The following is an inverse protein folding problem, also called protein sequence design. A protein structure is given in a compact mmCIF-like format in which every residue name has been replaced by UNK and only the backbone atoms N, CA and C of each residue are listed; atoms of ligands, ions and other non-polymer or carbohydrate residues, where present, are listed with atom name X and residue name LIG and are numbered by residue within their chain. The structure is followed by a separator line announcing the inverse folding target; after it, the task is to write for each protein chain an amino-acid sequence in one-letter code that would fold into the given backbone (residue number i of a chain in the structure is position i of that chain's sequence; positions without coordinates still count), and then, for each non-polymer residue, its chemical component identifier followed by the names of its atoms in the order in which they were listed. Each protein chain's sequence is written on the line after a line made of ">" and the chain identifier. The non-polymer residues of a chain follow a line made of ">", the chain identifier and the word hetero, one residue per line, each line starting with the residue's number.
data_IF_911715745186
#
_entry.id   IF_911715745186
#
_cell.length_a   1.000
_cell.length_b   1.000
_cell.length_c   1.000
_cell.angle_alpha   90.00
_cell.angle_beta   90.00
_cell.angle_gamma   90.00
#
_symmetry.space_group_name_H-M   'P 1'
#
loop_
_entity.id
_entity.type
_entity.pdbx_description
1 polymer ?
#
# COMPACT_ATOMS: atom_id res chain seq x y z
N UNK A 1 -42.30 -50.71 30.85
CA UNK A 1 -41.21 -51.31 31.72
C UNK A 1 -41.87 -51.79 32.68
N UNK A 2 -41.90 -53.00 33.66
CA UNK A 2 -42.66 -52.69 34.73
C UNK A 2 -41.18 -52.96 36.16
N UNK A 3 -39.93 -53.03 35.72
CA UNK A 3 -38.72 -53.28 35.84
C UNK A 3 -37.76 -53.14 35.11
N UNK A 4 -36.49 -52.64 35.50
CA UNK A 4 -35.24 -51.78 34.63
C UNK A 4 -34.04 -52.82 35.87
N UNK A 5 -33.43 -53.80 34.63
CA UNK A 5 -32.28 -54.21 35.84
C UNK A 5 -30.85 -53.14 35.59
N UNK A 6 -29.73 -53.24 36.35
CA UNK A 6 -28.48 -52.53 36.21
C UNK A 6 -27.70 -53.68 36.31
N UNK A 7 -27.18 -54.28 35.31
CA UNK A 7 -25.97 -54.95 35.00
C UNK A 7 -25.03 -55.26 35.77
N UNK A 8 -24.18 -55.56 36.84
CA UNK A 8 -22.64 -55.24 37.11
C UNK A 8 -22.20 -55.43 36.08
N UNK A 9 -22.11 -55.80 35.33
CA UNK A 9 -21.00 -55.83 33.74
C UNK A 9 -21.14 -54.79 32.70
N UNK A 10 -22.08 -54.02 33.22
CA UNK A 10 -22.48 -52.92 32.34
C UNK A 10 -22.07 -51.34 33.29
N UNK A 11 -21.43 -51.53 34.28
CA UNK A 11 -21.08 -50.66 35.63
C UNK A 11 -22.15 -50.52 35.98
N UNK A 12 -23.75 -51.07 36.59
CA UNK A 12 -24.81 -51.02 37.49
C UNK A 12 -24.39 -51.55 38.80
N UNK A 13 -25.32 -51.48 39.69
CA UNK A 13 -25.15 -52.63 40.95
C UNK A 13 -25.65 -53.71 41.16
N UNK A 14 -26.03 -54.53 40.29
CA UNK A 14 -26.53 -55.41 40.29
C UNK A 14 -28.33 -55.59 40.42
N UNK A 15 -28.96 -54.42 40.69
CA UNK A 15 -30.46 -54.67 41.55
C UNK A 15 -31.42 -54.35 40.34
N UNK A 16 -32.36 -54.83 40.49
CA UNK A 16 -33.69 -54.61 39.57
C UNK A 16 -34.68 -53.06 40.54
N UNK A 17 -34.61 -52.38 39.48
CA UNK A 17 -35.81 -51.71 39.93
C UNK A 17 -37.18 -51.20 39.42
N UNK A 18 -37.93 -51.78 40.01
CA UNK A 18 -39.74 -51.67 39.51
C UNK A 18 -40.35 -50.43 40.35
N UNK A 19 -41.42 -50.47 39.03
CA UNK A 19 -42.93 -49.15 39.74
C UNK A 19 -44.13 -50.29 39.72
N UNK A 20 -44.30 -51.47 39.67
CA UNK A 20 -45.53 -52.29 40.09
C UNK A 20 -45.32 -53.07 41.24
N UNK A 21 -44.78 -53.06 42.30
CA UNK A 21 -44.21 -54.09 43.25
C UNK A 21 -43.75 -55.48 42.50
N UNK A 22 -43.01 -55.75 41.44
CA UNK A 22 -42.04 -56.65 41.08
C UNK A 22 -41.31 -56.77 41.95
N UNK A 23 -40.37 -56.05 42.45
CA UNK A 23 -38.86 -55.75 43.05
C UNK A 23 -38.99 -55.48 44.69
N UNK A 24 -38.33 -55.93 44.91
CA UNK A 24 -37.47 -55.20 46.82
C UNK A 24 -37.42 -54.07 46.41
N UNK A 25 -37.19 -53.64 45.62
CA UNK A 25 -36.53 -51.97 44.76
C UNK A 25 -37.75 -51.43 44.05
N UNK A 26 -38.52 -51.25 45.25
CA UNK A 26 -40.15 -50.91 44.29
C UNK A 26 -40.13 -49.41 44.52
N UNK A 27 -40.73 -48.66 43.45
CA UNK A 27 -40.98 -47.13 43.61
C UNK A 27 -41.93 -46.78 43.82
N UNK A 28 -43.21 -48.34 44.37
CA UNK A 28 -44.45 -47.46 45.07
C UNK A 28 -44.32 -47.33 46.45
N UNK A 29 -45.21 -47.14 47.15
CA UNK A 29 -45.95 -47.08 48.39
C UNK A 29 -44.22 -45.79 49.27
N UNK A 30 -43.78 -44.76 48.78
CA UNK A 30 -42.92 -44.15 49.15
C UNK A 30 -41.87 -45.06 48.42
N UNK A 31 -41.21 -45.53 48.00
CA UNK A 31 -39.98 -45.86 48.03
C UNK A 31 -39.25 -45.03 47.00
N UNK A 32 -40.39 -44.41 46.17
CA UNK A 32 -39.46 -43.28 44.94
C UNK A 32 -38.65 -42.26 45.75
N UNK A 33 -38.66 -42.21 47.04
CA UNK A 33 -37.66 -41.38 47.49
C UNK A 33 -36.57 -41.89 48.04
N UNK A 34 -36.56 -43.36 48.13
CA UNK A 34 -35.41 -44.05 48.59
C UNK A 34 -34.68 -44.38 47.48
N UNK A 35 -35.27 -45.10 46.49
CA UNK A 35 -34.82 -45.60 45.29
C UNK A 35 -34.70 -44.79 43.68
N UNK A 36 -35.02 -43.67 43.97
CA UNK A 36 -35.29 -43.14 42.43
C UNK A 36 -34.40 -42.49 42.29
N UNK A 37 -33.32 -41.82 43.22
CA UNK A 37 -32.27 -41.09 42.95
C UNK A 37 -30.94 -42.25 42.63
N UNK A 38 -30.92 -43.14 43.49
CA UNK A 38 -30.43 -44.67 43.55
C UNK A 38 -29.98 -45.24 41.65
N UNK A 39 -31.58 -45.19 41.25
CA UNK A 39 -31.60 -45.50 40.06
C UNK A 39 -31.55 -44.62 38.83
N UNK A 40 -31.42 -43.34 38.65
CA UNK A 40 -31.19 -42.51 38.26
C UNK A 40 -29.21 -42.34 38.26
N UNK A 41 -28.59 -42.42 39.52
CA UNK A 41 -27.29 -42.58 38.94
C UNK A 41 -26.65 -43.65 38.56
N UNK A 42 -27.47 -44.94 38.83
CA UNK A 42 -27.06 -46.09 38.19
C UNK A 42 -27.21 -46.04 36.62
N UNK A 43 -28.40 -45.21 35.70
CA UNK A 43 -28.07 -45.44 34.82
C UNK A 43 -26.95 -44.41 33.99
N UNK A 44 -26.59 -43.13 34.63
CA UNK A 44 -25.44 -42.60 34.75
C UNK A 44 -23.95 -43.25 34.43
N UNK A 45 -23.77 -44.18 35.99
CA UNK A 45 -22.73 -45.02 35.54
C UNK A 45 -22.52 -45.80 34.67
N UNK A 46 -23.64 -46.26 34.27
CA UNK A 46 -24.07 -47.30 32.73
C UNK A 46 -23.70 -46.99 31.65
N UNK A 47 -24.08 -45.27 31.61
CA UNK A 47 -23.46 -44.43 30.47
C UNK A 47 -22.30 -44.18 30.75
N UNK A 48 -21.44 -43.63 32.05
CA UNK A 48 -19.76 -43.67 32.16
C UNK A 48 -18.82 -44.99 31.52
N UNK A 49 -19.89 -45.93 32.26
CA UNK A 49 -18.57 -47.62 31.61
C UNK A 49 -18.84 -47.59 30.03
N UNK A 50 -20.19 -47.25 28.98
CA UNK A 50 -19.91 -47.58 28.06
C UNK A 50 -18.93 -46.85 26.96
N UNK A 51 -18.83 -45.19 27.92
CA UNK A 51 -18.05 -44.31 27.28
C UNK A 51 -16.75 -44.51 27.72
N UNK A 52 -16.36 -45.43 28.33
CA UNK A 52 -15.03 -45.69 29.08
C UNK A 52 -14.68 -47.08 28.33
N UNK A 53 -15.70 -47.84 27.93
CA UNK A 53 -15.08 -49.00 26.96
C UNK A 53 -14.93 -48.87 25.78
N UNK A 54 -15.84 -47.77 24.79
CA UNK A 54 -15.16 -47.31 23.97
C UNK A 54 -13.88 -46.66 23.15
N UNK A 55 -13.87 -45.98 24.63
CA UNK A 55 -12.28 -45.47 24.58
C UNK A 55 -11.02 -46.42 24.70
N UNK A 56 -11.19 -47.34 25.23
CA UNK A 56 -10.33 -48.93 25.74
C UNK A 56 -10.45 -49.66 23.81
N UNK A 57 -11.60 -49.49 23.52
CA UNK A 57 -11.81 -50.12 22.38
C UNK A 57 -10.76 -49.72 21.09
N UNK A 58 -10.52 -48.67 21.06
CA UNK A 58 -9.60 -47.75 20.27
C UNK A 58 -8.23 -48.39 20.55
N UNK A 59 -7.89 -48.59 21.77
CA UNK A 59 -6.45 -49.26 22.22
C UNK A 59 -6.21 -50.59 22.34
N UNK A 60 -7.77 -51.19 22.32
CA UNK A 60 -7.30 -52.42 21.58
C UNK A 60 -5.60 -53.22 21.08
N UNK A 61 -5.78 -54.58 21.47
CA UNK A 61 -4.71 -55.39 20.54
C UNK A 61 -5.36 -55.41 19.04
N UNK A 62 -6.44 -55.75 19.14
CA UNK A 62 -6.95 -55.44 17.68
C UNK A 62 -6.79 -54.40 16.74
N UNK A 63 -6.79 -54.02 17.39
CA UNK A 63 -6.89 -52.36 16.60
C UNK A 63 -5.83 -51.58 16.62
N UNK A 64 -4.79 -52.39 16.86
CA UNK A 64 -3.64 -51.42 16.53
C UNK A 64 -2.60 -52.50 16.15
N UNK A 65 -1.51 -51.91 15.19
CA UNK A 65 -0.17 -52.99 14.83
C UNK A 65 0.90 -52.10 14.60
N UNK A 66 1.84 -52.93 14.10
CA UNK A 66 3.24 -52.65 13.84
C UNK A 66 3.44 -53.22 12.46
N UNK A 67 4.23 -52.68 11.54
CA UNK A 67 4.92 -52.83 10.18
C UNK A 67 6.43 -52.41 10.26
N UNK A 68 7.19 -53.83 9.63
CA UNK A 68 8.50 -53.35 9.65
C UNK A 68 9.36 -53.40 8.31
N UNK A 69 8.57 -53.65 7.27
CA UNK A 69 8.28 -52.88 6.00
C UNK A 69 9.30 -51.08 5.43
N UNK A 70 9.84 -51.48 5.64
CA UNK A 70 11.03 -50.08 4.93
C UNK A 70 10.49 -49.17 3.85
N UNK A 71 9.67 -48.12 4.18
CA UNK A 71 9.01 -47.59 2.97
C UNK A 71 9.24 -45.86 3.18
N UNK A 72 8.88 -45.22 2.21
CA UNK A 72 9.32 -43.56 2.20
C UNK A 72 7.78 -43.05 2.28
N UNK A 73 7.78 -42.35 3.45
CA UNK A 73 6.41 -40.99 3.27
C UNK A 73 5.55 -40.92 2.11
N UNK A 74 4.97 -40.97 1.47
CA UNK A 74 4.05 -40.24 0.18
C UNK A 74 3.02 -40.97 0.58
N UNK A 75 2.23 -39.72 -0.43
CA UNK A 75 0.80 -39.85 -0.87
C UNK A 75 -0.10 -40.83 -1.69
N UNK A 76 -0.91 -41.60 -1.93
CA UNK A 76 -1.60 -42.26 -2.73
C UNK A 76 -1.44 -42.94 -1.55
N UNK A 77 -1.71 -44.78 -2.58
CA UNK A 77 -1.88 -46.39 -1.79
C UNK A 77 -0.33 -46.33 -1.17
N UNK A 78 -0.59 -46.91 0.02
CA UNK A 78 1.34 -47.32 0.53
C UNK A 78 0.57 -48.67 1.12
N UNK A 79 1.19 -49.57 1.20
CA UNK A 79 1.04 -50.98 1.48
C UNK A 79 1.98 -51.40 2.69
N UNK A 80 1.13 -51.52 4.29
CA UNK A 80 2.11 -52.07 4.85
C UNK A 80 1.35 -53.73 4.96
N UNK A 81 2.89 -54.43 5.87
CA UNK A 81 2.43 -55.61 6.14
C UNK A 81 2.33 -55.70 8.15
N UNK A 82 1.30 -55.26 8.68
CA UNK A 82 1.04 -55.70 9.96
C UNK A 82 1.05 -56.99 10.48
N UNK A 83 0.73 -57.32 11.93
CA UNK A 83 0.95 -58.67 12.17
C UNK A 83 -0.97 -59.39 11.76
N UNK A 84 -0.74 -60.78 11.75
CA UNK A 84 -1.78 -61.39 11.04
C UNK A 84 -3.43 -61.49 12.46
N UNK A 85 -4.25 -61.32 11.82
CA UNK A 85 -5.26 -61.27 12.82
C UNK A 85 -6.03 -60.63 13.73
N UNK A 86 -5.13 -59.12 13.22
CA UNK A 86 -5.65 -58.04 13.33
C UNK A 86 -7.49 -57.74 13.09
N UNK A 87 -7.65 -56.86 13.91
CA UNK A 87 -9.42 -56.60 13.59
C UNK A 87 -9.64 -55.45 12.67
N UNK A 88 -8.57 -55.19 11.84
CA UNK A 88 -8.82 -54.03 10.45
C UNK A 88 -9.84 -54.17 9.80
N UNK A 89 -10.52 -53.38 8.71
CA UNK A 89 -11.65 -53.09 8.32
C UNK A 89 -11.12 -52.30 7.26
N UNK A 90 -12.00 -52.70 5.93
CA UNK A 90 -11.38 -51.76 4.74
C UNK A 90 -12.85 -50.71 4.87
N UNK A 91 -12.02 -49.34 4.65
CA UNK A 91 -12.81 -48.30 4.85
C UNK A 91 -12.32 -47.70 6.25
N UNK A 92 -11.97 -48.10 7.14
CA UNK A 92 -11.57 -47.44 8.11
C UNK A 92 -10.66 -46.72 8.24
N UNK A 93 -10.48 -45.42 8.79
CA UNK A 93 -8.91 -44.30 8.88
C UNK A 93 -7.82 -44.50 9.73
N UNK A 94 -6.74 -44.69 9.45
CA UNK A 94 -5.41 -45.04 10.11
C UNK A 94 -4.54 -43.95 10.45
N UNK A 95 -3.93 -43.60 10.89
CA UNK A 95 -2.80 -43.15 11.51
C UNK A 95 -1.55 -44.12 11.60
N UNK A 96 -0.38 -43.67 10.53
CA UNK A 96 1.04 -44.82 10.57
C UNK A 96 1.95 -44.19 10.22
N UNK A 97 2.40 -43.74 11.93
CA UNK A 97 3.63 -43.39 11.97
C UNK A 97 4.88 -44.28 12.46
N UNK A 98 5.93 -43.30 12.15
CA UNK A 98 7.08 -43.74 12.24
C UNK A 98 7.72 -44.17 13.49
N UNK A 99 7.94 -45.51 14.03
CA UNK A 99 7.99 -46.34 15.12
C UNK A 99 9.14 -45.45 15.63
N UNK A 100 10.55 -45.17 15.18
CA UNK A 100 11.77 -44.36 16.01
C UNK A 100 11.46 -42.30 15.90
N UNK A 101 10.96 -42.30 15.14
CA UNK A 101 10.38 -40.79 14.79
C UNK A 101 8.83 -40.83 14.71
N UNK A 102 8.19 -40.75 15.58
CA UNK A 102 7.26 -40.50 15.73
C UNK A 102 6.26 -39.42 15.18
N UNK A 103 6.87 -38.28 14.92
CA UNK A 103 6.93 -37.05 14.29
C UNK A 103 6.58 -37.44 12.58
N UNK A 104 7.38 -38.30 11.87
CA UNK A 104 7.22 -38.87 10.25
C UNK A 104 6.30 -39.60 10.69
N UNK A 105 4.61 -39.12 10.08
CA UNK A 105 3.77 -40.03 9.82
C UNK A 105 2.97 -40.04 8.60
N UNK A 106 2.05 -41.15 8.32
CA UNK A 106 0.87 -40.98 7.19
C UNK A 106 -0.34 -41.12 7.75
N UNK A 107 -1.42 -40.50 7.15
CA UNK A 107 -2.55 -41.06 7.33
C UNK A 107 -3.66 -40.59 6.17
N UNK A 108 -4.43 -42.08 6.66
CA UNK A 108 -5.46 -42.11 5.45
C UNK A 108 -5.96 -43.64 5.60
N UNK A 109 -7.09 -43.88 4.75
CA UNK A 109 -8.13 -44.80 4.83
C UNK A 109 -7.70 -45.88 4.48
N UNK A 110 -8.50 -47.17 5.03
CA UNK A 110 -7.64 -48.55 4.61
C UNK A 110 -8.51 -49.57 2.87
N UNK A 111 -7.89 -49.83 2.39
CA UNK A 111 -8.69 -49.99 0.44
C UNK A 111 -8.47 -51.21 0.79
N UNK A 112 -7.35 -52.41 1.40
CA UNK A 112 -7.32 -53.16 1.05
C UNK A 112 -6.84 -53.96 2.72
N UNK A 113 -6.75 -54.91 3.20
CA UNK A 113 -6.36 -55.55 4.24
C UNK A 113 -7.13 -57.33 4.06
N UNK A 114 -5.48 -57.95 4.19
CA UNK A 114 -5.63 -59.47 4.32
C UNK A 114 -5.37 -60.16 5.72
N UNK A 115 -6.09 -60.19 6.35
CA UNK A 115 -5.85 -60.94 8.20
C UNK A 115 -5.25 -62.18 8.31
N UNK A 116 -5.58 -62.96 7.06
CA UNK A 116 -3.89 -63.88 7.42
C UNK A 116 -2.74 -63.84 6.52
N UNK A 117 -2.54 -62.72 5.87
CA UNK A 117 -1.63 -62.32 5.82
C UNK A 117 -0.37 -60.98 6.62
N UNK A 118 -1.42 -60.76 6.39
CA UNK A 118 -1.20 -59.19 7.13
C UNK A 118 -1.01 -58.17 6.76
N UNK A 119 -1.29 -58.17 5.41
CA UNK A 119 -1.30 -57.13 4.39
C UNK A 119 -2.44 -56.32 4.46
N UNK A 120 -1.96 -54.92 4.70
CA UNK A 120 -2.76 -54.02 4.22
C UNK A 120 -2.58 -52.76 3.42
N UNK A 121 -3.35 -52.00 2.25
CA UNK A 121 -3.07 -51.18 1.77
C UNK A 121 -3.95 -49.84 2.31
N UNK A 122 -3.09 -48.26 2.83
CA UNK A 122 -3.76 -47.28 2.65
C UNK A 122 -3.46 -46.62 1.49
N UNK A 123 -4.60 -45.89 1.17
CA UNK A 123 -4.74 -44.65 0.80
C UNK A 123 -4.39 -43.33 1.20
N UNK A 124 -2.88 -43.11 1.26
CA UNK A 124 -2.27 -41.85 2.04
C UNK A 124 -2.96 -40.55 1.36
N UNK A 125 -3.91 -40.05 2.08
CA UNK A 125 -4.52 -38.47 1.99
C UNK A 125 -3.15 -37.43 2.43
N UNK A 126 -2.61 -37.09 3.98
CA UNK A 126 -1.73 -36.54 4.95
C UNK A 126 -0.66 -37.16 5.08
N UNK A 127 0.27 -36.48 5.21
CA UNK A 127 1.69 -36.61 5.63
C UNK A 127 2.41 -35.75 6.51
N UNK A 128 3.26 -35.97 7.15
CA UNK A 128 4.21 -34.63 7.93
C UNK A 128 5.60 -35.82 8.27
N UNK A 129 6.30 -34.58 7.95
CA UNK A 129 7.92 -35.25 7.68
C UNK A 129 7.75 -35.76 6.02
N UNK A 130 9.23 -36.44 5.93
CA UNK A 130 9.63 -36.89 4.34
C UNK A 130 10.99 -37.83 4.57
N UNK A 131 10.89 -38.71 3.90
CA UNK A 131 12.42 -39.81 3.87
C UNK A 131 11.49 -41.15 4.15
N UNK A 132 12.54 -42.27 4.71
CA UNK A 132 12.33 -43.33 4.68
C UNK A 132 12.09 -43.85 6.26
N UNK A 133 11.30 -44.69 6.50
CA UNK A 133 11.47 -45.72 7.87
C UNK A 133 11.57 -47.02 7.96
N UNK A 134 12.24 -47.61 8.68
CA UNK A 134 12.16 -48.66 8.38
C UNK A 134 11.52 -49.83 9.51
N UNK A 135 10.64 -48.93 10.33
CA UNK A 135 9.47 -49.43 11.06
C UNK A 135 8.38 -49.25 11.38
N UNK A 136 6.93 -48.89 11.18
CA UNK A 136 5.26 -48.40 11.65
C UNK A 136 4.96 -48.74 12.38
N UNK A 137 4.72 -48.22 12.95
CA UNK A 137 2.99 -48.00 14.43
C UNK A 137 1.76 -47.44 13.40
N UNK A 138 0.55 -48.51 13.48
CA UNK A 138 -0.33 -48.38 12.80
C UNK A 138 -1.15 -48.15 14.04
N UNK A 139 -2.20 -47.38 14.19
CA UNK A 139 -3.01 -46.72 14.83
C UNK A 139 -4.57 -46.47 14.61
N UNK A 140 -5.58 -47.42 15.01
CA UNK A 140 -7.49 -46.32 14.45
C UNK A 140 -6.90 -45.06 14.56
N UNK A 141 -7.80 -44.15 13.59
CA UNK A 141 -7.61 -42.96 13.43
C UNK A 141 -9.21 -42.39 13.35
N UNK A 142 -9.93 -41.39 13.42
CA UNK A 142 -10.55 -40.69 13.12
C UNK A 142 -10.53 -39.82 11.42
N UNK A 143 -11.32 -39.73 10.90
CA UNK A 143 -11.27 -39.86 9.46
C UNK A 143 -10.69 -38.03 8.93
N UNK A 144 -9.60 -38.11 7.92
CA UNK A 144 -9.70 -36.78 8.09
C UNK A 144 -10.41 -35.83 7.56
N UNK A 145 -10.83 -35.20 8.25
CA UNK A 145 -11.23 -33.96 7.70
C UNK A 145 -10.47 -33.43 6.37
N UNK A 146 -11.28 -33.24 5.11
CA UNK A 146 -10.39 -32.53 3.95
C UNK A 146 -10.06 -31.21 4.16
N UNK A 147 -8.70 -31.09 3.79
CA UNK A 147 -8.49 -29.47 3.66
C UNK A 147 -9.06 -28.60 3.27
N UNK A 148 -10.04 -28.84 2.22
CA UNK A 148 -11.14 -28.02 1.69
C UNK A 148 -12.35 -27.72 2.65
N UNK A 149 -12.24 -28.51 4.25
CA UNK A 149 -13.58 -27.33 4.86
C UNK A 149 -13.11 -26.24 5.06
N UNK A 150 -11.32 -26.07 5.10
CA UNK A 150 -11.04 -24.45 5.13
C UNK A 150 -11.12 -23.79 4.42
N UNK A 151 -11.13 -24.13 3.11
CA UNK A 151 -11.42 -22.92 1.89
C UNK A 151 -13.11 -22.69 1.63
N UNK A 152 -13.90 -23.73 1.98
CA UNK A 152 -15.55 -23.49 2.30
C UNK A 152 -15.68 -22.71 3.69
N UNK A 153 -14.97 -23.23 4.49
CA UNK A 153 -15.54 -22.07 6.07
C UNK A 153 -14.90 -20.43 5.66
N UNK A 154 -13.98 -20.54 4.52
CA UNK A 154 -14.02 -18.92 3.74
C UNK A 154 -14.95 -18.56 3.07
N UNK A 155 -15.01 -19.11 2.36
CA UNK A 155 -15.84 -19.24 1.10
C UNK A 155 -17.58 -19.03 1.48
N UNK A 156 -18.08 -19.21 2.81
CA UNK A 156 -19.12 -18.96 3.40
C UNK A 156 -19.91 -17.94 4.28
N UNK A 157 -18.10 -17.11 4.79
CA UNK A 157 -17.77 -16.55 5.95
C UNK A 157 -18.18 -16.52 6.81
N UNK A 158 -18.35 -18.41 7.19
CA UNK A 158 -18.10 -18.72 8.69
C UNK A 158 -17.27 -18.12 9.71
N UNK A 159 -15.59 -18.00 8.77
CA UNK A 159 -14.62 -17.01 9.50
C UNK A 159 -14.75 -15.87 9.63
N UNK A 160 -15.45 -14.95 10.88
CA UNK A 160 -15.37 -13.85 11.23
C UNK A 160 -14.22 -13.14 11.19
N UNK A 161 -13.68 -11.95 11.64
CA UNK A 161 -12.31 -11.04 12.09
C UNK A 161 -12.31 -11.85 13.70
N UNK A 162 -13.50 -12.18 14.54
CA UNK A 162 -13.44 -12.31 15.75
C UNK A 162 -12.91 -13.65 16.08
N UNK A 163 -13.06 -14.26 15.03
CA UNK A 163 -13.25 -16.43 15.26
C UNK A 163 -11.57 -16.32 14.99
N UNK A 164 -10.77 -15.28 14.33
CA UNK A 164 -9.49 -15.33 14.31
C UNK A 164 -9.18 -14.91 15.54
N UNK A 165 -8.99 -15.73 16.88
CA UNK A 165 -8.51 -15.10 17.57
C UNK A 165 -6.91 -15.19 17.52
N UNK A 166 -6.47 -13.37 17.73
CA UNK A 166 -5.59 -12.56 18.35
C UNK A 166 -4.07 -13.95 18.38
N UNK A 167 -4.76 -14.54 18.97
CA UNK A 167 -3.33 -15.56 19.29
C UNK A 167 -2.97 -16.64 18.65
N UNK A 168 -3.77 -17.27 17.91
CA UNK A 168 -4.02 -18.19 16.64
C UNK A 168 -3.07 -18.25 15.48
N UNK A 169 -3.00 -17.12 15.36
CA UNK A 169 -2.27 -16.11 13.92
C UNK A 169 -1.44 -15.73 14.89
N UNK A 170 -0.28 -15.89 15.25
CA UNK A 170 1.14 -15.37 15.46
C UNK A 170 2.03 -15.32 14.69
N UNK A 171 1.76 -14.10 13.41
CA UNK A 171 3.15 -13.80 12.64
C UNK A 171 2.71 -13.94 11.61
N UNK A 172 1.65 -14.39 10.62
CA UNK A 172 1.64 -13.90 9.09
C UNK A 172 0.06 -13.44 8.34
N UNK A 173 0.04 -12.25 7.97
CA UNK A 173 -0.73 -12.22 6.55
C UNK A 173 -2.44 -12.58 6.51
N UNK A 174 -3.08 -11.13 7.33
CA UNK A 174 -3.93 -10.38 7.01
C UNK A 174 -3.39 -9.23 6.46
N UNK A 175 -2.37 -8.83 6.69
CA UNK A 175 -2.14 -7.32 6.53
C UNK A 175 -0.01 -7.29 6.23
N UNK A 176 0.32 -8.32 5.67
CA UNK A 176 1.29 -8.72 4.92
C UNK A 176 1.22 -8.02 3.85
N UNK A 177 1.77 -6.74 3.57
CA UNK A 177 1.87 -5.85 2.32
C UNK A 177 2.25 -6.57 1.37
N UNK A 178 1.60 -6.60 -0.12
CA UNK A 178 2.20 -7.41 -1.56
C UNK A 178 3.06 -6.22 -1.64
N UNK A 179 3.16 -4.92 -1.08
CA UNK A 179 4.25 -3.71 -1.57
C UNK A 179 4.82 -2.98 -0.37
N UNK A 180 5.75 -3.71 0.19
CA UNK A 180 5.72 -2.48 1.85
C UNK A 180 6.21 -1.16 0.88
N UNK A 181 6.74 -0.74 -0.57
CA UNK A 181 6.80 0.15 -0.71
C UNK A 181 5.89 1.44 -1.16
N UNK A 182 4.29 1.00 -0.96
CA UNK A 182 3.33 1.90 -0.98
C UNK A 182 2.66 2.64 -0.19
N UNK A 183 2.99 3.43 -0.13
CA UNK A 183 2.65 4.73 0.54
C UNK A 183 1.58 5.23 0.25
N UNK A 184 0.64 4.57 1.67
CA UNK A 184 -0.76 4.51 1.12
C UNK A 184 -1.68 4.83 2.70
N UNK A 185 -2.25 6.04 2.59
CA UNK A 185 -3.31 6.44 3.46
C UNK A 185 -4.72 5.44 3.58
N UNK A 186 -4.98 5.14 4.57
CA UNK A 186 -5.75 4.23 5.23
C UNK A 186 -7.00 5.21 4.90
N UNK A 187 -8.41 5.44 3.80
CA UNK A 187 -9.54 6.11 3.59
C UNK A 187 -10.27 5.26 3.76
N UNK A 188 -11.66 5.62 4.48
CA UNK A 188 -12.40 5.55 5.06
C UNK A 188 -13.37 5.66 3.82
N UNK A 189 -13.87 4.72 2.80
CA UNK A 189 -14.28 4.73 1.70
C UNK A 189 -15.98 4.34 2.14
N UNK A 190 -16.96 5.48 2.17
CA UNK A 190 -18.56 5.01 2.58
C UNK A 190 -19.24 4.32 1.44
N UNK A 191 -18.43 4.32 0.23
CA UNK A 191 -19.41 3.33 -0.98
C UNK A 191 -18.56 1.65 -0.83
N UNK A 192 -17.57 1.52 -0.17
CA UNK A 192 -16.74 0.38 -0.05
C UNK A 192 -17.05 -0.71 1.03
N UNK A 193 -17.88 -0.11 1.65
CA UNK A 193 -17.91 -0.89 3.18
C UNK A 193 -16.73 -1.23 3.70
N UNK A 194 -16.00 -1.03 3.54
CA UNK A 194 -14.16 -1.20 4.14
C UNK A 194 -13.55 -0.31 3.73
N UNK A 195 -12.27 0.28 4.79
CA UNK A 195 -11.68 1.19 3.77
C UNK A 195 -10.47 0.79 3.19
N UNK A 196 -10.51 1.42 2.12
CA UNK A 196 -9.47 1.62 1.07
C UNK A 196 -8.08 1.79 1.25
N UNK A 197 -7.45 1.40 0.78
CA UNK A 197 -5.72 2.42 0.91
C UNK A 197 -5.66 2.95 -0.77
N UNK A 198 -4.97 4.10 -0.35
CA UNK A 198 -5.39 5.15 -1.28
C UNK A 198 -3.87 5.75 -1.34
N UNK A 199 -2.81 5.64 -2.28
CA UNK A 199 -1.39 6.36 -2.21
C UNK A 199 -1.58 7.54 -2.10
N UNK A 200 -0.92 8.38 -0.93
CA UNK A 200 -0.60 9.38 -0.62
C UNK A 200 -0.71 10.22 -1.79
N UNK A 201 -0.11 10.31 -3.39
CA UNK A 201 0.08 10.92 -4.82
C UNK A 201 -1.40 11.20 -5.03
N UNK A 202 -2.53 10.46 -4.55
CA UNK A 202 -3.60 10.53 -4.98
C UNK A 202 -4.35 11.50 -4.19
N UNK A 203 -3.81 11.89 -2.73
CA UNK A 203 -4.31 12.49 -2.06
C UNK A 203 -3.34 14.01 -2.37
N UNK A 204 -2.32 14.01 -2.25
CA UNK A 204 -1.40 15.41 -2.53
C UNK A 204 -0.70 14.99 -3.50
N UNK A 205 -0.85 15.32 -5.08
CA UNK A 205 0.05 15.50 -5.61
C UNK A 205 1.63 15.77 -5.67
N UNK A 206 2.44 15.11 -5.92
CA UNK A 206 3.86 15.27 -6.09
C UNK A 206 4.11 16.76 -6.79
N UNK A 207 4.71 17.68 -6.47
CA UNK A 207 5.00 18.98 -6.69
C UNK A 207 3.82 19.80 -6.49
N UNK A 208 2.44 19.45 -5.50
CA UNK A 208 1.91 20.08 -4.71
C UNK A 208 2.89 21.53 -3.19
N UNK A 209 2.58 22.67 -3.74
CA UNK A 209 3.35 23.78 -2.73
C UNK A 209 2.08 23.87 -1.45
N UNK A 210 2.56 23.58 -0.50
CA UNK A 210 1.40 23.46 1.03
C UNK A 210 2.11 24.38 2.06
N UNK A 211 1.16 25.64 2.29
CA UNK A 211 1.12 26.29 3.84
C UNK A 211 1.15 25.46 5.12
N UNK A 212 2.47 26.12 5.93
CA UNK A 212 2.93 24.83 7.26
C UNK A 212 3.40 25.61 8.29
N UNK A 213 2.36 25.35 9.40
CA UNK A 213 2.69 26.38 10.35
C UNK A 213 3.39 25.77 11.32
N UNK A 214 4.36 24.13 11.25
CA UNK A 214 5.36 23.74 12.00
C UNK A 214 6.50 24.25 11.55
N UNK A 215 7.37 24.00 12.43
CA UNK A 215 8.87 24.57 11.92
C UNK A 215 9.90 23.37 11.45
N UNK A 216 9.17 21.87 11.85
CA UNK A 216 9.64 21.06 11.16
C UNK A 216 8.80 20.47 9.16
N UNK A 217 9.20 20.16 8.99
CA UNK A 217 8.68 19.47 7.79
C UNK A 217 8.12 18.09 7.85
N UNK A 218 6.71 17.81 8.27
CA UNK A 218 5.96 16.35 8.43
C UNK A 218 6.74 15.83 6.88
N UNK A 219 6.30 14.70 8.03
CA UNK A 219 6.66 13.20 6.81
C UNK A 219 5.87 13.58 5.59
N UNK A 220 6.70 13.21 4.48
CA UNK A 220 6.52 12.86 3.57
C UNK A 220 6.45 14.22 2.79
N UNK A 221 7.17 15.10 3.20
CA UNK A 221 7.56 16.63 2.87
C UNK A 221 8.67 17.38 2.55
N UNK A 222 9.47 18.22 2.11
CA UNK A 222 10.64 18.66 1.73
C UNK A 222 9.90 20.22 1.68
N UNK A 223 11.02 20.95 2.98
CA UNK A 223 10.96 22.50 2.70
C UNK A 223 10.86 23.36 1.05
N UNK A 224 10.63 24.36 0.89
CA UNK A 224 10.48 24.70 -0.25
C UNK A 224 11.77 26.12 -0.28
N UNK A 225 12.94 25.60 -0.09
CA UNK A 225 14.26 26.69 0.36
C UNK A 225 15.09 26.39 -1.04
N UNK A 226 15.12 25.63 -2.12
CA UNK A 226 16.09 25.89 -2.97
C UNK A 226 16.64 24.76 -2.89
N UNK A 227 16.82 23.98 -2.00
CA UNK A 227 18.09 22.64 -1.61
C UNK A 227 17.91 21.67 -2.88
N UNK A 228 18.66 20.97 -3.32
CA UNK A 228 19.07 20.31 -4.27
C UNK A 228 18.89 18.90 -3.38
N UNK A 229 18.11 17.82 -4.40
CA UNK A 229 17.50 16.63 -4.01
C UNK A 229 18.34 15.22 -5.33
N UNK A 230 18.28 14.54 -4.28
CA UNK A 230 18.31 13.16 -5.66
C UNK A 230 17.40 12.75 -6.27
N UNK A 231 16.67 12.93 -7.83
CA UNK A 231 16.03 12.25 -9.13
C UNK A 231 15.42 10.86 -8.51
N UNK A 232 16.81 10.30 -8.41
CA UNK A 232 16.12 8.84 -7.93
C UNK A 232 15.90 8.12 -6.68
N UNK A 233 16.29 9.28 -5.51
CA UNK A 233 14.98 8.94 -4.00
C UNK A 233 13.80 10.06 -4.13
N UNK A 234 13.67 10.44 -5.06
CA UNK A 234 12.18 11.60 -5.11
C UNK A 234 11.54 11.36 -6.90
N UNK A 235 11.52 10.46 -7.20
CA UNK A 235 11.08 10.22 -8.56
C UNK A 235 10.14 10.81 -9.03
N UNK A 236 8.99 10.83 -8.13
CA UNK A 236 7.76 11.63 -8.11
C UNK A 236 7.63 13.03 -8.53
N UNK A 237 8.30 13.48 -7.15
CA UNK A 237 8.58 14.82 -7.19
C UNK A 237 9.50 15.28 -8.25
N UNK A 238 10.60 14.65 -8.39
CA UNK A 238 11.16 15.02 -9.75
C UNK A 238 10.92 15.61 -11.11
N UNK A 239 10.02 14.30 -10.88
CA UNK A 239 9.10 14.74 -12.60
C UNK A 239 7.90 15.16 -13.01
N UNK A 240 7.70 16.12 -11.61
CA UNK A 240 6.67 16.79 -11.58
C UNK A 240 7.28 18.23 -11.38
N UNK A 241 8.50 18.32 -11.51
CA UNK A 241 9.34 19.63 -11.22
C UNK A 241 10.13 20.10 -12.65
N UNK A 242 10.79 18.61 -13.28
CA UNK A 242 11.36 18.35 -14.61
C UNK A 242 11.13 17.92 -15.21
N UNK A 243 11.25 18.55 -16.38
CA UNK A 243 10.81 18.08 -17.52
C UNK A 243 11.90 17.88 -18.73
N UNK A 244 12.30 16.80 -19.36
CA UNK A 244 12.98 16.08 -20.38
C UNK A 244 12.80 15.21 -21.25
N UNK A 245 13.61 15.29 -22.44
CA UNK A 245 13.20 14.49 -23.40
C UNK A 245 14.27 14.37 -24.66
N UNK A 246 14.68 13.20 -25.68
CA UNK A 246 15.38 13.45 -26.85
C UNK A 246 14.33 14.42 -27.61
N UNK A 247 15.14 15.40 -27.90
CA UNK A 247 14.91 16.41 -29.37
C UNK A 247 16.04 16.39 -30.26
N UNK A 248 15.04 17.01 -31.25
CA UNK A 248 16.04 17.40 -32.72
C UNK A 248 15.74 19.08 -32.70
N UNK A 249 17.05 19.50 -33.48
CA UNK A 249 17.36 20.69 -33.32
C UNK A 249 17.71 21.18 -34.85
N UNK A 250 16.59 22.13 -35.44
CA UNK A 250 17.31 22.17 -36.95
C UNK A 250 18.47 23.41 -36.80
N UNK A 251 19.11 23.15 -38.13
CA UNK A 251 20.08 24.18 -38.55
C UNK A 251 19.52 25.06 -39.15
N UNK A 252 18.85 26.20 -38.76
CA UNK A 252 17.88 27.36 -39.59
C UNK A 252 17.91 28.72 -38.72
N UNK A 253 17.47 29.48 -39.41
CA UNK A 253 17.20 31.13 -39.11
C UNK A 253 15.77 31.36 -39.49
N UNK A 254 15.28 31.09 -38.08
CA UNK A 254 15.69 30.75 -36.92
C UNK A 254 15.70 29.41 -36.72
N UNK A 255 16.68 28.83 -35.43
CA UNK A 255 16.54 27.16 -34.90
C UNK A 255 15.10 26.80 -34.34
N UNK A 256 14.53 25.89 -34.95
CA UNK A 256 13.52 25.25 -34.52
C UNK A 256 13.89 23.38 -33.56
N UNK A 257 13.41 24.08 -32.69
CA UNK A 257 13.78 22.43 -31.81
C UNK A 257 12.15 21.87 -31.75
N UNK A 258 12.42 20.60 -32.06
CA UNK A 258 11.38 19.33 -32.02
C UNK A 258 11.59 18.97 -31.22
N UNK A 259 10.55 19.01 -30.55
CA UNK A 259 10.20 18.21 -29.05
C UNK A 259 8.42 17.77 -28.45
N UNK A 260 8.32 16.96 -28.81
CA UNK A 260 6.81 15.98 -29.28
C UNK A 260 6.14 16.09 -27.83
N UNK A 261 5.09 16.64 -27.70
CA UNK A 261 3.90 16.86 -26.74
C UNK A 261 4.85 17.22 -25.38
N UNK A 262 5.62 18.50 -25.91
CA UNK A 262 6.42 19.50 -25.05
C UNK A 262 5.32 20.01 -23.70
N UNK A 263 4.24 20.33 -23.57
CA UNK A 263 3.58 21.39 -23.28
C UNK A 263 3.81 22.21 -22.38
N UNK A 264 4.94 23.31 -22.79
CA UNK A 264 5.68 24.53 -22.32
C UNK A 264 5.00 25.69 -23.05
N UNK A 265 5.10 26.17 -22.10
CA UNK A 265 4.58 27.87 -22.44
C UNK A 265 5.84 28.77 -22.74
N UNK A 266 5.37 29.78 -23.13
CA UNK A 266 5.85 31.41 -23.44
C UNK A 266 6.47 31.28 -22.03
N UNK A 267 8.24 31.81 -22.69
CA UNK A 267 9.16 32.38 -21.71
C UNK A 267 9.76 31.03 -20.96
N UNK A 268 9.29 29.98 -20.95
CA UNK A 268 9.73 29.05 -19.94
C UNK A 268 11.22 28.55 -20.16
N UNK A 269 11.98 28.38 -19.13
CA UNK A 269 13.72 28.17 -19.35
C UNK A 269 13.60 26.72 -19.74
N UNK A 270 14.51 26.55 -20.73
CA UNK A 270 15.18 24.99 -21.40
C UNK A 270 16.64 25.38 -21.48
N UNK A 271 17.37 24.15 -21.50
CA UNK A 271 18.71 23.90 -21.81
C UNK A 271 18.45 22.86 -22.40
N UNK A 272 19.59 22.58 -22.87
CA UNK A 272 20.15 21.24 -23.80
C UNK A 272 21.80 20.62 -23.35
N UNK A 273 21.34 19.11 -23.41
CA UNK A 273 22.78 18.19 -23.22
C UNK A 273 22.69 17.42 -24.38
N UNK A 274 24.10 16.76 -24.74
CA UNK A 274 24.37 16.19 -25.78
C UNK A 274 25.56 15.10 -25.28
N UNK A 275 25.31 13.92 -26.44
CA UNK A 275 26.41 13.30 -26.22
C UNK A 275 27.97 13.48 -27.34
N UNK A 276 27.18 14.78 -28.42
CA UNK A 276 28.18 15.09 -29.31
C UNK A 276 28.60 16.43 -29.43
N UNK A 277 27.95 17.27 -30.29
CA UNK A 277 27.93 19.11 -30.33
C UNK A 277 26.38 19.29 -30.94
N UNK A 278 26.36 20.32 -30.13
CA UNK A 278 24.82 21.34 -30.54
C UNK A 278 25.38 22.33 -31.96
N UNK A 279 24.18 22.64 -32.31
CA UNK A 279 24.35 23.89 -33.19
C UNK A 279 24.89 25.05 -33.13
N UNK A 280 25.94 25.74 -33.73
CA UNK A 280 26.44 27.05 -33.62
C UNK A 280 25.12 28.13 -33.33
N UNK A 281 25.53 28.40 -32.57
CA UNK A 281 24.24 29.38 -31.42
C UNK A 281 23.46 28.82 -30.40
N UNK A 282 23.87 27.66 -30.35
CA UNK A 282 23.18 26.97 -28.13
C UNK A 282 24.62 26.48 -27.70
N UNK A 283 24.74 26.16 -26.63
CA UNK A 283 25.63 25.75 -25.68
C UNK A 283 24.78 24.89 -24.82
N UNK A 284 25.80 24.03 -24.51
CA UNK A 284 25.34 22.71 -23.29
C UNK A 284 25.25 23.91 -21.83
N UNK A 285 24.12 23.17 -21.00
CA UNK A 285 24.22 23.70 -19.66
C UNK A 285 23.77 25.13 -19.40
N UNK A 286 23.46 25.46 -21.38
CA UNK A 286 23.24 27.14 -20.57
C UNK A 286 21.51 27.21 -20.74
N UNK A 287 21.09 28.03 -20.10
CA UNK A 287 19.45 28.73 -20.01
C UNK A 287 19.16 29.83 -21.60
N UNK A 288 18.21 28.71 -21.97
CA UNK A 288 17.50 29.32 -22.68
C UNK A 288 15.85 29.94 -22.32
N UNK A 289 15.45 30.55 -23.08
CA UNK A 289 13.79 30.54 -23.18
C UNK A 289 13.01 30.25 -24.42
N UNK A 290 11.95 29.55 -24.07
CA UNK A 290 10.74 29.60 -25.16
C UNK A 290 10.48 30.76 -25.69
N UNK A 291 10.11 30.55 -26.95
CA UNK A 291 9.90 31.90 -28.14
C UNK A 291 8.37 31.87 -28.00
N UNK A 292 7.14 32.41 -27.37
CA UNK A 292 5.86 32.47 -27.01
C UNK A 292 5.08 32.16 -28.64
N UNK A 293 5.28 32.96 -29.47
CA UNK A 293 4.94 33.61 -30.24
C UNK A 293 4.98 31.88 -31.53
N UNK A 294 6.02 31.28 -31.00
CA UNK A 294 6.80 30.23 -32.00
C UNK A 294 5.75 28.98 -30.99
N UNK A 295 5.66 28.55 -30.12
CA UNK A 295 4.89 27.40 -30.10
C UNK A 295 4.27 26.54 -30.57
N UNK A 296 4.25 25.52 -31.11
CA UNK A 296 3.22 24.18 -31.47
C UNK A 296 3.34 23.36 -30.56
N UNK A 297 2.34 22.16 -30.75
CA UNK A 297 2.46 21.02 -30.00
C UNK A 297 3.45 20.39 -30.08
N UNK A 298 4.51 20.29 -30.89
CA UNK A 298 5.70 19.61 -31.02
C UNK A 298 6.70 20.20 -31.33
N UNK A 299 6.70 21.45 -31.40
CA UNK A 299 8.33 22.71 -32.15
C UNK A 299 7.83 23.91 -31.12
N UNK A 300 8.99 24.80 -30.84
CA UNK A 300 9.07 25.75 -30.61
C UNK A 300 10.53 26.35 -31.08
N UNK A 301 11.20 27.88 -31.03
CA UNK A 301 12.00 29.00 -31.08
C UNK A 301 12.50 28.98 -29.78
N UNK A 302 13.72 29.44 -29.37
CA UNK A 302 14.49 29.65 -28.15
C UNK A 302 14.92 30.82 -28.49
N UNK A 303 14.98 31.91 -27.32
CA UNK A 303 15.42 33.23 -26.83
C UNK A 303 16.82 33.17 -25.95
N UNK A 304 17.69 34.07 -25.93
CA UNK A 304 18.88 34.24 -24.64
C UNK A 304 18.14 34.84 -23.59
N UNK A 305 16.82 35.81 -23.63
CA UNK A 305 15.98 36.32 -22.61
C UNK A 305 14.91 36.21 -23.06
N UNK A 306 14.01 36.24 -21.70
CA UNK A 306 12.51 36.23 -21.70
C UNK A 306 11.93 37.16 -22.94
N UNK A 307 11.23 36.95 -23.34
CA UNK A 307 10.33 37.81 -24.36
C UNK A 307 11.70 37.87 -25.55
N UNK A 308 12.88 37.90 -25.78
CA UNK A 308 13.81 38.28 -26.88
C UNK A 308 13.64 37.42 -28.05
N UNK A 309 14.39 38.22 -29.11
CA UNK A 309 14.76 37.65 -30.08
C UNK A 309 14.57 35.88 -30.52
N UNK A 310 14.41 35.16 -31.86
CA UNK A 310 14.85 33.94 -31.74
C UNK A 310 16.37 33.87 -32.29
N UNK A 311 16.95 32.98 -31.71
CA UNK A 311 18.11 32.27 -31.96
C UNK A 311 18.40 31.29 -33.51
N UNK A 312 19.11 32.12 -34.26
CA UNK A 312 19.56 31.05 -35.20
C UNK A 312 20.99 30.00 -34.83
N UNK A 313 20.44 29.43 -35.91
CA UNK A 313 21.61 27.87 -35.60
C UNK A 313 22.33 28.03 -36.80
N UNK A 314 23.53 27.21 -36.57
CA UNK A 314 24.12 27.47 -38.07
C UNK A 314 25.25 26.06 -37.46
N UNK A 315 25.91 26.15 -38.86
CA UNK A 315 27.27 24.82 -39.01
C UNK A 315 26.85 23.21 -38.70
N UNK A 316 27.41 22.44 -37.72
CA UNK A 316 27.15 20.72 -37.92
C UNK A 316 27.23 20.65 -36.36
N UNK A 317 26.20 19.46 -36.34
CA UNK A 317 25.77 18.90 -35.00
C UNK A 317 25.99 17.72 -35.05
N UNK A 318 26.09 17.09 -33.77
CA UNK A 318 26.09 15.31 -33.75
C UNK A 318 25.90 14.71 -32.64
N UNK A 319 25.36 13.50 -32.27
CA UNK A 319 25.32 13.19 -30.93
C UNK A 319 23.38 13.29 -30.74
N UNK A 320 22.76 12.68 -29.71
CA UNK A 320 21.69 12.48 -29.15
C UNK A 320 21.76 13.59 -28.16
N UNK A 321 20.75 14.83 -28.42
CA UNK A 321 20.13 16.30 -27.93
C UNK A 321 19.51 15.33 -26.98
N UNK A 322 19.20 16.18 -25.45
CA UNK A 322 18.58 16.01 -24.85
C UNK A 322 17.93 17.92 -24.22
N UNK A 323 16.15 17.90 -24.33
CA UNK A 323 15.93 18.91 -24.15
C UNK A 323 15.38 18.81 -22.62
N UNK A 324 15.87 19.71 -21.84
CA UNK A 324 15.27 20.00 -20.11
C UNK A 324 14.78 20.98 -20.21
N UNK A 325 13.28 21.40 -19.40
CA UNK A 325 13.06 22.33 -18.64
C UNK A 325 13.13 21.93 -17.02
N UNK A 326 13.50 22.80 -16.38
CA UNK A 326 13.68 22.68 -14.97
C UNK A 326 13.57 24.08 -14.46
N UNK A 327 12.31 24.30 -14.24
CA UNK A 327 12.48 26.06 -13.74
C UNK A 327 12.87 26.05 -12.75
N UNK A 328 13.81 25.03 -11.99
CA UNK A 328 13.96 25.47 -10.12
C UNK A 328 15.49 25.29 -10.53
N UNK A 329 16.05 24.52 -11.25
CA UNK A 329 17.22 24.06 -11.49
C UNK A 329 17.07 22.57 -11.50
N UNK A 330 18.40 22.23 -11.98
CA UNK A 330 18.40 20.36 -12.27
C UNK A 330 20.01 20.63 -12.33
N UNK A 331 20.73 19.28 -12.04
CA UNK A 331 22.16 18.58 -12.74
C UNK A 331 21.97 18.26 -14.27
N UNK A 332 22.75 18.27 -14.96
CA UNK A 332 22.81 18.49 -16.61
C UNK A 332 22.50 16.82 -17.04
N UNK A 333 23.03 15.96 -15.63
CA UNK A 333 22.77 14.79 -16.25
C UNK A 333 21.79 14.07 -15.67
N UNK A 334 20.62 14.68 -15.02
CA UNK A 334 19.77 14.49 -14.41
C UNK A 334 19.39 13.69 -13.31
N UNK A 335 20.97 13.92 -12.34
CA UNK A 335 21.01 13.07 -11.16
C UNK A 335 20.10 13.86 -10.10
N UNK A 336 20.24 15.20 -10.00
CA UNK A 336 19.54 15.90 -8.96
C UNK A 336 18.63 16.84 -9.98
N UNK A 337 17.72 17.33 -8.71
CA UNK A 337 17.19 18.77 -9.29
C UNK A 337 16.78 19.91 -7.90
N UNK A 338 16.04 20.81 -7.69
CA UNK A 338 15.99 21.55 -6.97
C UNK A 338 14.56 21.57 -6.94
N UNK A 339 13.78 22.05 -5.17
CA UNK A 339 12.53 22.37 -5.11
C UNK A 339 12.74 23.73 -5.24
N UNK A 340 11.23 24.32 -5.80
CA UNK A 340 11.33 25.95 -5.51
C UNK A 340 11.86 26.59 -4.18
N UNK A 341 12.23 27.57 -4.47
CA UNK A 341 12.69 28.38 -2.99
C UNK A 341 11.57 29.64 -3.26
N UNK A 342 10.92 29.46 -1.65
CA UNK A 342 9.34 30.39 -1.93
C UNK A 342 10.09 31.69 -0.77
N UNK A 343 10.89 31.06 0.21
CA UNK A 343 10.74 31.83 1.10
C UNK A 343 10.83 33.56 1.33
N UNK A 344 10.10 34.16 1.63
CA UNK A 344 10.06 36.09 1.57
C UNK A 344 9.69 36.07 0.28
N UNK A 345 8.57 34.88 -0.40
CA UNK A 345 8.30 35.66 -1.47
C UNK A 345 6.39 35.03 -1.77
N UNK A 346 5.99 35.56 -2.82
CA UNK A 346 4.31 35.84 -2.89
C UNK A 346 4.15 34.68 -4.11
N UNK A 347 3.26 33.97 -4.30
CA UNK A 347 3.04 33.17 -5.46
C UNK A 347 1.80 33.57 -6.39
N UNK A 348 2.43 33.90 -7.27
CA UNK A 348 1.87 34.95 -8.29
C UNK A 348 1.16 33.37 -9.06
N UNK A 349 0.06 33.78 -10.15
CA UNK A 349 -0.21 33.33 -10.51
C UNK A 349 0.32 32.95 -12.09
N UNK A 350 0.59 31.72 -12.52
CA UNK A 350 1.18 31.66 -14.16
C UNK A 350 -0.37 32.17 -15.41
N UNK A 351 0.15 32.98 -16.41
CA UNK A 351 -0.73 33.78 -17.54
C UNK A 351 -1.33 32.51 -17.73
N UNK A 352 -1.03 31.45 -18.53
CA UNK A 352 -1.32 30.61 -19.21
C UNK A 352 -2.31 31.01 -20.80
N UNK A 353 -1.86 32.34 -21.04
CA UNK A 353 -2.19 32.90 -22.37
C UNK A 353 -3.28 33.98 -22.22
N UNK A 354 -3.49 33.87 -20.80
CA UNK A 354 -5.01 34.86 -20.17
C UNK A 354 -4.72 36.17 -20.61
N UNK A 355 -3.36 36.57 -20.73
CA UNK A 355 -2.51 37.91 -21.23
C UNK A 355 -3.10 38.92 -19.96
N UNK A 356 -2.99 38.24 -18.85
CA UNK A 356 -3.07 39.22 -17.60
C UNK A 356 -1.88 39.22 -16.85
N UNK A 357 -0.51 38.23 -17.41
CA UNK A 357 0.79 38.17 -16.82
C UNK A 357 2.16 37.44 -17.73
N UNK A 358 1.24 38.39 -19.30
CA UNK A 358 1.69 37.40 -20.39
C UNK A 358 4.12 37.13 -20.52
N UNK A 359 4.35 37.90 -19.64
CA UNK A 359 5.66 38.06 -20.03
C UNK A 359 6.18 36.64 -18.52
N UNK A 360 5.95 35.92 -17.94
CA UNK A 360 5.99 35.01 -17.07
C UNK A 360 6.34 33.91 -17.20
N UNK A 361 7.49 33.02 -16.94
CA UNK A 361 7.80 31.68 -16.81
C UNK A 361 7.62 31.09 -15.53
N UNK A 362 7.13 30.11 -15.59
CA UNK A 362 7.13 29.06 -14.22
C UNK A 362 8.50 29.39 -14.01
N UNK A 363 8.52 29.62 -11.98
CA UNK A 363 9.51 29.50 -11.48
C UNK A 363 9.98 31.32 -11.46
N UNK A 364 9.21 31.67 -12.23
CA UNK A 364 10.40 33.18 -12.32
C UNK A 364 10.38 34.08 -11.26
N UNK A 365 11.36 34.70 -10.78
CA UNK A 365 11.21 35.95 -9.31
C UNK A 365 10.37 37.31 -10.61
N UNK A 366 10.20 37.94 -9.51
CA UNK A 366 9.58 39.37 -10.28
C UNK A 366 9.56 40.03 -8.79
N UNK A 367 10.77 41.27 -8.83
CA UNK A 367 11.10 42.04 -7.49
C UNK A 367 10.09 42.76 -7.44
N UNK A 368 9.69 43.55 -5.69
CA UNK A 368 8.50 44.75 -5.38
C UNK A 368 8.62 45.59 -6.54
N UNK A 369 7.84 46.69 -6.70
CA UNK A 369 7.71 47.77 -7.35
C UNK A 369 6.34 48.47 -6.79
N UNK A 370 6.15 49.70 -6.93
CA UNK A 370 5.52 50.59 -6.93
C UNK A 370 5.30 51.35 -8.21
N UNK A 371 3.54 51.65 -8.61
CA UNK A 371 3.89 52.44 -10.03
C UNK A 371 4.45 53.93 -9.93
N UNK A 372 5.05 54.27 -11.07
CA UNK A 372 5.73 55.44 -11.22
C UNK A 372 4.39 56.42 -11.05
N UNK A 373 5.11 57.35 -9.76
CA UNK A 373 3.89 58.71 -9.34
C UNK A 373 4.30 59.60 -9.12
N UNK A 374 3.68 60.23 -9.38
CA UNK A 374 4.28 62.19 -8.70
C UNK A 374 3.05 62.77 -7.96
N UNK A 375 3.70 63.93 -7.26
CA UNK A 375 2.79 64.26 -6.18
C UNK A 375 2.63 65.50 -6.57
N UNK A 376 1.24 66.26 -6.49
CA UNK A 376 0.93 67.40 -6.76
C UNK A 376 0.49 68.29 -5.18
N UNK A 377 2.26 69.16 -5.36
CA UNK A 377 1.91 70.76 -4.07
C UNK A 377 1.12 71.76 -4.52
N UNK A 378 0.01 72.03 -3.35
CA UNK A 378 -0.63 73.21 -3.52
C UNK A 378 -0.54 74.17 -2.66
N UNK A 379 -0.13 75.75 -3.10
CA UNK A 379 0.35 76.13 -2.09
C UNK A 379 -0.68 77.02 -2.22
N UNK A 380 -1.48 77.28 -0.61
CA UNK A 380 -2.95 78.00 -0.79
C UNK A 380 -2.48 79.15 0.36
N UNK A 381 -2.60 80.19 -0.65
CA UNK A 381 -2.33 82.07 0.02
C UNK A 381 -3.34 81.83 1.39
N UNK A 382 -2.44 81.94 2.81
CA UNK A 382 -3.14 82.81 3.61
C UNK A 382 -3.65 83.83 3.58
N UNK A 383 -4.75 84.21 3.32
CA UNK A 383 -4.68 86.20 3.00
C UNK A 383 -4.72 86.72 4.21
N UNK A 384 -3.91 87.25 4.76
CA UNK A 384 -3.59 88.22 5.60
C UNK A 384 -2.59 88.73 6.15
N UNK A 385 -2.37 90.31 6.34
CA UNK A 385 -1.72 91.38 5.92
C UNK A 385 -0.45 91.17 6.95
N UNK A 386 0.43 90.93 6.67
CA UNK A 386 1.13 91.29 8.16
C UNK A 386 2.65 90.35 7.99
N UNK A 387 4.03 91.13 7.68
CA UNK A 387 5.30 90.87 7.35
C UNK A 387 5.71 89.57 8.37
N UNK A 388 5.45 88.27 7.79
CA UNK A 388 6.09 87.16 8.05
C UNK A 388 6.81 86.74 6.51
N UNK A 389 8.20 86.89 6.04
CA UNK A 389 8.27 86.59 4.84
C UNK A 389 8.39 85.22 4.76
N UNK A 390 7.99 84.04 4.58
CA UNK A 390 8.12 82.33 5.19
C UNK A 390 8.88 82.16 3.18
N UNK A 391 9.83 81.73 3.43
CA UNK A 391 10.76 81.14 2.21
C UNK A 391 9.28 80.14 1.35
N UNK A 392 8.59 80.13 0.14
CA UNK A 392 7.90 79.93 -0.41
C UNK A 392 8.62 79.77 -1.92
N UNK A 393 9.35 78.60 -1.85
CA UNK A 393 10.03 78.66 -3.48
C UNK A 393 8.87 78.47 -4.70
N UNK A 394 7.65 79.48 -4.72
CA UNK A 394 6.93 79.12 -5.80
C UNK A 394 6.12 80.49 -6.00
N UNK A 395 5.84 81.12 -6.95
CA UNK A 395 4.93 82.12 -7.47
C UNK A 395 3.69 81.62 -7.21
N UNK A 396 2.80 82.31 -6.41
CA UNK A 396 1.48 82.42 -6.67
C UNK A 396 0.79 81.99 -7.52
N UNK A 397 -0.33 81.02 -7.52
CA UNK A 397 -0.91 80.78 -8.16
C UNK A 397 -0.29 79.50 -9.38
N UNK A 398 0.94 78.76 -8.95
CA UNK A 398 1.46 77.88 -9.38
C UNK A 398 1.08 76.30 -8.72
N UNK A 399 1.09 75.61 -9.73
CA UNK A 399 0.48 73.98 -9.34
C UNK A 399 1.83 73.20 -10.17
N UNK A 400 2.68 72.82 -8.59
CA UNK A 400 3.94 71.92 -9.04
C UNK A 400 3.69 70.39 -8.29
N UNK A 401 4.21 69.48 -9.46
CA UNK A 401 4.64 68.41 -9.62
C UNK A 401 5.73 67.89 -9.24
N UNK A 402 5.91 66.87 -7.75
CA UNK A 402 7.29 66.02 -8.12
C UNK A 402 7.56 65.70 -9.19
N UNK A 403 9.00 65.04 -9.19
CA UNK A 403 9.61 64.09 -10.07
C UNK A 403 8.55 62.77 -10.32
N UNK A 404 8.32 62.07 -11.43
CA UNK A 404 7.62 60.91 -11.25
C UNK A 404 8.63 59.74 -10.12
N UNK A 405 8.59 59.40 -8.85
CA UNK A 405 9.24 58.01 -8.87
C UNK A 405 8.53 57.00 -8.67
N UNK A 406 9.34 55.71 -8.87
CA UNK A 406 8.93 54.19 -8.93
C UNK A 406 9.16 53.85 -10.00
N UNK A 407 8.53 52.18 -10.62
CA UNK A 407 9.17 51.06 -11.54
C UNK A 407 8.42 50.94 -11.52
N UNK A 408 7.56 50.57 -12.87
CA UNK A 408 6.42 49.56 -13.70
C UNK A 408 5.46 50.41 -13.18
N UNK A 409 4.02 49.12 -13.63
CA UNK A 409 2.52 49.82 -13.75
C UNK A 409 2.03 49.03 -12.81
N UNK A 410 2.70 48.15 -11.80
CA UNK A 410 1.58 48.04 -10.48
C UNK A 410 2.32 47.83 -9.55
N UNK A 411 1.53 48.05 -8.35
CA UNK A 411 1.78 47.64 -6.83
C UNK A 411 1.93 46.37 -6.89
N UNK A 412 3.40 45.84 -6.60
CA UNK A 412 3.76 44.47 -5.97
C UNK A 412 4.74 43.81 -5.58
N UNK A 413 4.08 43.16 -4.27
CA UNK A 413 5.61 42.56 -3.72
C UNK A 413 6.30 41.41 -4.37
N UNK A 414 7.42 41.07 -3.95
CA UNK A 414 8.38 40.17 -4.32
C UNK A 414 7.26 38.75 -4.66
N UNK A 415 7.67 38.16 -5.76
CA UNK A 415 6.54 36.70 -6.14
C UNK A 415 7.28 36.19 -6.83
N UNK A 416 6.95 34.77 -6.99
CA UNK A 416 7.07 33.64 -8.18
C UNK A 416 6.19 33.41 -8.48
N UNK A 417 6.39 32.97 -9.98
CA UNK A 417 5.27 32.23 -10.98
C UNK A 417 5.06 30.79 -10.67
N UNK A 418 3.94 30.14 -10.50
CA UNK A 418 3.12 28.88 -10.37
C UNK A 418 2.13 28.79 -10.72
N UNK A 419 1.77 27.31 -11.13
CA UNK A 419 0.37 26.66 -11.25
C UNK A 419 -0.45 26.55 -10.66
N UNK A 420 -1.34 27.57 -10.35
CA UNK A 420 -2.45 26.85 -9.36
C UNK A 420 -3.34 25.93 -10.09
N UNK A 421 -3.72 24.47 -9.41
CA UNK A 421 -4.22 23.58 -9.64
C UNK A 421 -5.59 23.19 -8.49
N UNK A 422 -6.37 23.15 -8.77
CA UNK A 422 -7.94 22.98 -7.95
C UNK A 422 -8.18 20.91 -7.97
N UNK A 423 -7.88 19.85 -6.97
CA UNK A 423 -8.67 18.89 -6.85
C UNK A 423 -10.02 18.51 -7.20
N UNK A 424 -10.38 17.65 -7.82
CA UNK A 424 -11.93 17.01 -8.41
C UNK A 424 -12.27 15.53 -8.13
#
# INVERSE_FOLDING_TARGET
>A
MTAVNFPVALGGDGNTYSDDGSSSRDMNNGGYESYLLAAMQQTVAMAGSAASSAVSAVNAPGSNGTSTNSLNVALGPQTFTTQTGKAWVVGQSVKVAATAAPGTWMHGDITAYNGGTGSMTVNVTTINGSGSAAAWTISLSGPVLIVGAVTSQIADGSVSTPKLAASVISGATVCADPDPTADSLLMHDASAGAPRRVPISRVLPAGLLLPYAGHTPPPYTLLCDGASYSAASYAQLFAALVKSAAVTISVASPGVVTWTGHNLGGNYPVKFSTTGALPTGLAVNTVYYVVPASITANTFQVSATPGGAAINTSGTQAGAHTGICAPWGCALDLSTFQVPDTRGRHLRGLDMGAGNDPSRAMGSYQGDAMPSHAHGSGAWALGGGGSASYYAIGFPGSNWNTEYAGSGNETRVKNVAATFVITY
#
